data_IF_370936450811
#
_entry.id   IF_370936450811
#
_cell.length_a   1.000
_cell.length_b   1.000
_cell.length_c   1.000
_cell.angle_alpha   90.00
_cell.angle_beta   90.00
_cell.angle_gamma   90.00
#
_symmetry.space_group_name_H-M   'P 1'
#
loop_
_entity.id
_entity.type
_entity.pdbx_description
1 polymer ?
#
# COMPACT_ATOMS: atom_id res chain seq x y z
N UNK A 1 21.44 -21.19 7.87
CA UNK A 1 20.79 -20.15 6.91
C UNK A 1 19.97 -19.07 7.88
N UNK A 2 20.16 -17.77 7.79
CA UNK A 2 19.26 -17.08 8.09
C UNK A 2 17.91 -17.16 7.36
N UNK A 3 16.68 -17.57 7.84
CA UNK A 3 15.27 -17.47 7.27
C UNK A 3 15.07 -16.04 6.91
N UNK A 4 14.45 -15.99 5.80
CA UNK A 4 13.94 -14.30 5.65
C UNK A 4 12.59 -14.90 6.62
N UNK A 5 12.61 -13.03 7.03
CA UNK A 5 11.36 -12.48 7.54
C UNK A 5 9.73 -13.03 7.00
N UNK A 6 9.75 -13.43 5.74
CA UNK A 6 8.57 -14.36 5.12
C UNK A 6 8.58 -15.86 5.39
N UNK A 7 9.73 -16.12 5.75
CA UNK A 7 10.01 -17.26 6.00
C UNK A 7 9.70 -17.97 7.39
N UNK A 8 10.04 -17.20 7.79
CA UNK A 8 10.22 -17.09 9.60
C UNK A 8 8.30 -16.85 9.74
N UNK A 9 7.37 -15.44 9.14
CA UNK A 9 5.90 -15.43 9.75
C UNK A 9 5.45 -16.47 9.21
N UNK A 10 5.77 -16.69 7.89
CA UNK A 10 4.84 -18.11 6.98
C UNK A 10 4.66 -19.16 8.07
N UNK A 11 6.25 -19.95 7.98
CA UNK A 11 5.88 -20.98 9.13
C UNK A 11 5.33 -21.02 10.41
N UNK A 12 5.59 -19.71 11.11
CA UNK A 12 4.75 -19.66 12.57
C UNK A 12 3.33 -19.75 11.91
N UNK A 13 2.44 -19.35 11.22
CA UNK A 13 1.40 -19.22 10.86
C UNK A 13 1.14 -20.92 10.10
N UNK A 14 1.65 -21.47 9.39
CA UNK A 14 1.01 -22.56 9.35
C UNK A 14 0.91 -22.33 7.39
N UNK A 15 1.37 -21.46 7.07
CA UNK A 15 1.53 -21.06 5.47
C UNK A 15 2.90 -21.53 4.31
N UNK A 16 2.79 -21.83 3.13
CA UNK A 16 3.72 -21.47 2.79
C UNK A 16 4.32 -20.15 2.76
N UNK A 17 5.84 -19.89 1.82
CA UNK A 17 5.77 -18.33 1.50
C UNK A 17 4.79 -17.94 0.58
N UNK A 18 4.36 -18.45 -0.10
CA UNK A 18 3.44 -17.82 -1.64
C UNK A 18 2.10 -17.88 -1.14
N UNK A 19 1.69 -18.68 -0.01
CA UNK A 19 0.22 -18.66 -0.13
C UNK A 19 0.45 -17.39 1.22
N UNK A 20 1.18 -17.18 2.21
CA UNK A 20 0.61 -16.42 3.36
C UNK A 20 1.01 -14.93 2.48
N UNK A 21 1.80 -15.01 1.31
CA UNK A 21 2.13 -13.85 0.54
C UNK A 21 0.61 -13.33 -0.05
N UNK A 22 0.10 -13.84 -0.74
CA UNK A 22 -1.02 -13.90 -1.48
C UNK A 22 -2.15 -13.97 -0.84
N UNK A 23 -2.62 -14.16 0.30
CA UNK A 23 -3.07 -14.24 1.94
C UNK A 23 -3.12 -12.58 2.09
N UNK A 24 -2.32 -12.09 2.99
CA UNK A 24 -2.02 -11.11 3.31
C UNK A 24 -1.96 -9.87 2.18
N UNK A 25 -1.68 -10.13 1.14
CA UNK A 25 -1.99 -9.00 -0.37
C UNK A 25 -3.81 -8.83 0.16
N UNK A 26 -4.18 -9.56 -0.51
CA UNK A 26 -5.77 -9.82 -0.25
C UNK A 26 -6.41 -9.31 0.74
N UNK A 27 -6.50 -9.28 2.05
CA UNK A 27 -6.47 -9.55 3.51
C UNK A 27 -6.19 -8.29 4.17
N UNK A 28 -4.97 -7.83 4.01
CA UNK A 28 -4.65 -7.09 4.80
C UNK A 28 -4.07 -5.71 4.00
N UNK A 29 -3.79 -5.78 2.87
CA UNK A 29 -3.10 -4.79 1.64
C UNK A 29 -4.63 -4.48 0.81
N UNK A 30 -4.85 -3.03 0.77
CA UNK A 30 -5.62 -2.73 0.21
C UNK A 30 -5.32 -1.81 -1.50
N UNK A 31 -4.05 -2.32 -1.72
CA UNK A 31 -3.87 -1.59 -2.89
C UNK A 31 -2.61 -2.25 -3.88
N UNK A 32 -2.19 -1.88 -4.99
CA UNK A 32 -1.07 -2.25 -5.77
C UNK A 32 0.04 -2.11 -4.44
N UNK A 33 1.39 -3.01 -4.94
CA UNK A 33 2.35 -2.95 -3.86
C UNK A 33 3.55 -3.51 -4.81
N UNK A 34 4.40 -3.05 -4.60
CA UNK A 34 5.77 -4.03 -4.87
C UNK A 34 6.53 -4.65 -3.87
N UNK A 35 7.07 -5.98 -4.67
CA UNK A 35 8.11 -6.92 -4.21
C UNK A 35 8.93 -6.11 -2.62
N UNK A 36 9.60 -5.26 -2.81
CA UNK A 36 10.13 -3.93 -1.48
C UNK A 36 9.69 -3.64 -1.41
N UNK A 37 8.09 -2.96 -0.92
CA UNK A 37 7.24 -2.98 -0.26
C UNK A 37 6.77 -3.67 0.93
N UNK A 38 6.42 -5.06 0.12
CA UNK A 38 6.11 -6.31 0.92
C UNK A 38 7.58 -6.77 1.25
N UNK A 39 8.70 -6.70 1.19
CA UNK A 39 9.79 -7.37 2.08
C UNK A 39 9.91 -6.35 3.77
N UNK A 40 9.64 -5.23 3.11
CA UNK A 40 9.81 -4.18 4.11
C UNK A 40 8.36 -3.95 4.92
N UNK A 41 7.37 -4.37 4.56
CA UNK A 41 6.11 -4.74 5.74
C UNK A 41 6.53 -5.58 6.49
N UNK A 42 6.39 -6.86 5.82
CA UNK A 42 7.09 -7.99 6.24
C UNK A 42 8.11 -8.40 7.67
N UNK A 43 9.66 -7.46 7.17
CA UNK A 43 10.08 -7.17 8.03
C UNK A 43 9.88 -6.51 9.03
N UNK A 44 9.02 -5.45 9.32
CA UNK A 44 8.05 -4.24 10.15
C UNK A 44 7.36 -5.44 10.96
N UNK A 45 6.82 -6.26 10.84
CA UNK A 45 5.80 -7.38 11.68
C UNK A 45 6.61 -8.29 12.10
N UNK A 46 7.48 -8.73 11.34
CA UNK A 46 8.82 -9.73 12.01
C UNK A 46 9.05 -9.06 13.18
N UNK A 47 9.63 -7.94 13.20
CA UNK A 47 10.88 -7.27 14.00
C UNK A 47 9.87 -7.33 15.60
N UNK A 48 8.23 -6.64 14.89
CA UNK A 48 7.61 -6.51 16.73
C UNK A 48 6.77 -7.88 16.58
N UNK A 49 6.60 -8.77 15.93
CA UNK A 49 6.40 -10.37 16.53
C UNK A 49 4.67 -9.79 16.14
N UNK A 50 4.47 -9.05 15.26
CA UNK A 50 2.70 -8.74 14.71
C UNK A 50 2.40 -10.06 13.96
N UNK A 51 0.81 -9.77 13.96
CA UNK A 51 0.28 -10.85 13.20
C UNK A 51 -0.36 -10.09 12.16
N UNK A 52 -0.26 -9.89 11.19
CA UNK A 52 -1.17 -9.49 9.80
C UNK A 52 -2.65 -9.84 9.66
N UNK A 53 -2.40 -11.41 9.81
CA UNK A 53 -3.91 -11.91 9.60
C UNK A 53 -5.05 -11.63 10.73
N UNK A 54 -4.87 -11.39 11.66
CA UNK A 54 -5.59 -10.54 12.63
C UNK A 54 -5.82 -8.93 12.51
N UNK A 55 -4.96 -8.33 12.41
CA UNK A 55 -5.05 -7.11 11.46
C UNK A 55 -4.22 -6.27 12.99
N UNK A 56 -3.22 -7.31 13.86
CA UNK A 56 -2.48 -6.50 14.76
C UNK A 56 -1.67 -5.32 13.77
N UNK A 57 -1.31 -5.59 12.48
CA UNK A 57 -0.58 -4.86 11.77
C UNK A 57 -1.13 -4.87 10.26
N UNK A 58 -1.05 -3.98 9.73
CA UNK A 58 -1.95 -3.83 8.19
C UNK A 58 -1.24 -2.73 7.65
N UNK A 59 -1.27 -2.12 6.22
CA UNK A 59 -0.39 -1.27 5.10
C UNK A 59 -0.88 -0.11 5.05
N UNK A 60 -1.41 0.82 4.90
CA UNK A 60 -1.91 1.71 4.42
C UNK A 60 -0.78 2.45 2.96
N UNK A 61 -1.88 2.99 2.31
CA UNK A 61 -0.88 3.29 1.10
C UNK A 61 -0.12 4.79 1.89
N UNK A 62 0.59 4.99 1.24
CA UNK A 62 1.55 6.49 1.53
C UNK A 62 1.16 7.33 0.48
N UNK A 63 0.88 9.15 0.36
CA UNK A 63 1.06 9.56 -0.88
C UNK A 63 2.33 9.72 -1.21
N UNK A 64 2.40 9.71 -2.58
CA UNK A 64 3.49 9.73 -2.71
C UNK A 64 4.69 8.62 -3.30
N UNK A 65 3.74 7.48 -3.11
CA UNK A 65 4.32 5.90 -3.41
C UNK A 65 5.20 5.40 -1.89
N UNK A 66 4.98 4.31 -2.03
CA UNK A 66 5.89 3.67 -0.83
C UNK A 66 4.21 3.24 0.42
N UNK A 67 4.86 3.07 1.72
CA UNK A 67 3.43 2.30 2.43
C UNK A 67 4.10 2.78 3.72
N UNK A 68 2.84 2.93 4.66
CA UNK A 68 2.58 3.45 6.32
C UNK A 68 2.14 1.63 6.81
N UNK A 69 3.32 1.21 7.78
CA UNK A 69 2.64 0.12 8.44
C UNK A 69 2.29 0.83 9.80
N UNK A 70 0.92 0.50 10.06
CA UNK A 70 0.16 0.85 10.66
C UNK A 70 -0.39 -0.56 11.72
N UNK A 71 0.01 0.09 13.01
CA UNK A 71 -0.45 -0.99 13.92
C UNK A 71 -1.48 -0.68 14.90
N UNK A 72 -2.48 -1.92 15.17
CA UNK A 72 -3.71 -1.70 15.68
C UNK A 72 -3.28 -1.47 17.12
N UNK A 73 -4.69 -0.92 17.91
CA UNK A 73 -4.59 -0.93 19.71
C UNK A 73 -4.30 -2.48 19.89
N UNK A 74 -4.76 -3.33 19.20
CA UNK A 74 -4.49 -4.73 19.50
C UNK A 74 -2.87 -5.09 19.54
N UNK A 75 -2.18 -4.89 18.08
CA UNK A 75 -0.67 -5.19 17.81
C UNK A 75 0.03 -4.16 19.36
N UNK A 76 -0.17 -2.73 19.44
CA UNK A 76 0.28 -1.72 20.59
C UNK A 76 -0.02 -2.80 21.77
N UNK A 77 -0.91 -3.18 22.35
CA UNK A 77 -0.80 -3.73 23.05
C UNK A 77 -0.18 -4.95 23.22
N UNK A 78 -0.06 -5.60 22.21
CA UNK A 78 0.42 -7.09 22.07
C UNK A 78 2.27 -6.58 22.79
N UNK A 79 2.40 -5.93 21.95
CA UNK A 79 4.01 -5.38 22.11
C UNK A 79 4.39 -4.91 23.46
N UNK A 80 3.42 -3.82 24.07
CA UNK A 80 3.55 -3.56 24.95
C UNK A 80 3.72 -5.41 26.26
N UNK A 81 3.01 -5.94 25.79
CA UNK A 81 2.74 -7.09 27.24
C UNK A 81 3.58 -8.29 26.50
N UNK A 82 4.72 -8.16 25.43
CA UNK A 82 5.37 -9.11 25.17
C UNK A 82 6.62 -8.39 25.73
N UNK A 83 6.81 -7.33 26.19
CA UNK A 83 8.12 -6.90 26.54
C UNK A 83 8.15 -7.45 28.02
N UNK A 84 9.39 -8.27 28.02
CA UNK A 84 9.80 -8.68 29.61
C UNK A 84 9.89 -7.71 30.77
N UNK A 85 9.88 -6.40 30.68
CA UNK A 85 10.65 -5.29 31.62
C UNK A 85 9.32 -4.99 31.70
N UNK A 86 8.08 -5.36 31.05
CA UNK A 86 6.49 -4.57 31.24
C UNK A 86 6.03 -5.12 32.73
N UNK A 87 5.78 -4.27 33.82
CA UNK A 87 5.34 -4.89 35.08
C UNK A 87 3.68 -3.89 35.27
N UNK A 88 2.95 -3.57 34.09
CA UNK A 88 1.99 -3.01 34.27
C UNK A 88 1.50 -1.68 33.83
N UNK A 89 0.35 -1.07 33.73
CA UNK A 89 0.14 -0.33 33.18
C UNK A 89 -1.07 0.77 33.64
N UNK A 90 -1.34 1.94 34.00
CA UNK A 90 -2.44 2.83 34.76
C UNK A 90 -3.05 4.05 33.76
N UNK A 91 -4.04 4.02 34.43
CA UNK A 91 -4.82 5.64 32.98
C UNK A 91 -5.36 6.30 34.37
N UNK A 92 -5.23 7.52 34.48
CA UNK A 92 -5.57 8.90 35.16
C UNK A 92 -6.56 9.98 33.95
N UNK A 93 -7.79 9.88 34.19
CA UNK A 93 -9.00 10.72 33.34
C UNK A 93 -8.57 12.06 34.05
N UNK A 94 -8.63 12.99 33.27
CA UNK A 94 -8.25 14.77 33.78
C UNK A 94 -9.71 15.20 33.37
N UNK A 95 -10.23 15.92 34.11
CA UNK A 95 -11.05 16.29 34.29
C UNK A 95 -11.87 17.80 34.20
N UNK A 96 -12.39 18.98 33.53
CA UNK A 96 -12.35 20.20 33.48
C UNK A 96 -13.36 20.09 35.22
N UNK A 97 -13.61 21.71 35.33
CA UNK A 97 -14.70 21.60 36.41
C UNK A 97 -16.06 21.66 35.90
N UNK A 98 -16.40 21.21 34.92
CA UNK A 98 -17.61 20.98 34.54
C UNK A 98 -17.95 19.28 34.21
N UNK A 99 -17.25 18.36 34.47
CA UNK A 99 -16.45 17.12 34.10
C UNK A 99 -16.42 16.41 33.18
N UNK A 100 -15.75 17.62 32.24
CA UNK A 100 -15.92 17.27 30.73
C UNK A 100 -13.96 16.37 30.97
N UNK A 101 -13.69 15.67 30.20
CA UNK A 101 -12.68 14.78 29.72
C UNK A 101 -11.66 15.78 28.85
N UNK A 102 -10.53 16.51 29.32
CA UNK A 102 -9.98 17.54 28.72
C UNK A 102 -8.60 16.82 28.39
N UNK A 103 -8.01 15.59 29.48
CA UNK A 103 -6.58 14.96 28.90
C UNK A 103 -6.56 13.47 29.83
N UNK A 104 -5.99 12.67 28.98
CA UNK A 104 -5.83 10.87 29.69
C UNK A 104 -4.02 11.13 30.08
N UNK A 105 -3.81 10.68 31.25
CA UNK A 105 -2.53 9.95 31.75
C UNK A 105 -2.52 9.12 31.50
N UNK A 106 -1.85 8.57 30.92
CA UNK A 106 -0.91 7.19 30.67
C UNK A 106 0.52 6.74 31.62
N UNK A 107 0.29 6.07 32.54
CA UNK A 107 1.48 5.25 32.98
C UNK A 107 1.62 3.88 33.25
N UNK A 108 3.12 3.75 32.80
CA UNK A 108 3.73 2.20 32.50
C UNK A 108 4.72 2.13 33.13
N UNK A 109 4.63 1.20 34.11
CA UNK A 109 5.27 0.70 34.95
C UNK A 109 6.48 -0.23 34.24
N UNK A 110 7.96 -0.43 34.40
CA UNK A 110 8.75 -1.07 34.02
C UNK A 110 9.30 -1.84 35.15
N UNK A 111 9.58 -3.12 35.40
CA UNK A 111 10.80 -3.83 35.96
C UNK A 111 12.00 -3.29 36.36
N UNK A 112 12.33 -3.10 37.68
CA UNK A 112 13.18 -2.49 37.84
C UNK A 112 13.91 -0.84 37.71
N UNK A 113 12.48 0.06 37.25
CA UNK A 113 12.04 1.71 37.27
C UNK A 113 11.50 1.65 38.16
N UNK A 114 12.20 2.50 38.83
CA UNK A 114 11.33 3.07 40.50
C UNK A 114 10.26 4.01 39.76
N UNK A 115 10.44 4.60 38.68
CA UNK A 115 9.21 6.01 38.78
C UNK A 115 8.85 5.30 37.24
N UNK A 116 7.54 5.40 37.08
CA UNK A 116 6.61 4.98 35.59
C UNK A 116 7.14 6.49 34.87
N UNK A 117 7.06 5.85 33.54
CA UNK A 117 6.97 6.21 32.19
C UNK A 117 6.15 6.91 31.99
N UNK A 118 5.83 8.02 32.10
CA UNK A 118 4.30 8.75 32.33
C UNK A 118 4.03 10.11 30.85
N UNK A 119 2.83 9.59 30.35
CA UNK A 119 2.72 10.39 29.07
C UNK A 119 1.09 10.93 28.96
N UNK A 120 0.75 12.42 29.32
CA UNK A 120 -0.49 13.29 29.04
C UNK A 120 -0.88 13.31 27.58
N UNK A 121 -2.01 13.11 27.13
CA UNK A 121 -2.33 13.34 25.69
C UNK A 121 -3.32 14.12 25.79
N UNK A 122 -3.52 15.28 24.98
CA UNK A 122 -4.66 16.22 25.43
C UNK A 122 -6.01 15.87 24.11
N UNK A 123 -7.18 16.03 24.67
CA UNK A 123 -8.23 15.82 23.81
C UNK A 123 -8.21 16.84 22.61
N UNK A 124 -7.93 18.04 23.03
CA UNK A 124 -8.30 19.20 22.17
C UNK A 124 -7.11 19.02 20.94
N UNK A 125 -5.60 18.29 20.75
CA UNK A 125 -4.59 17.92 20.09
C UNK A 125 -4.97 16.43 19.44
N UNK A 126 -5.97 15.80 19.99
CA UNK A 126 -5.53 14.70 19.58
C UNK A 126 -7.27 14.10 18.90
N UNK A 127 -7.98 14.85 19.18
CA UNK A 127 -9.68 14.68 18.78
C UNK A 127 -9.58 14.98 17.35
N UNK A 128 -10.03 13.93 16.29
CA UNK A 128 -10.29 14.31 15.22
C UNK A 128 -11.91 14.20 14.74
N UNK A 129 -12.39 14.41 13.94
CA UNK A 129 -13.58 14.60 13.10
C UNK A 129 -14.15 13.09 12.44
N UNK A 130 -13.62 12.17 12.86
CA UNK A 130 -14.18 10.68 12.54
C UNK A 130 -15.12 10.48 12.91
N UNK A 131 -15.71 9.10 13.32
CA UNK A 131 -17.05 8.68 13.36
C UNK A 131 -16.13 8.14 14.65
N UNK A 132 -15.06 6.94 14.83
CA UNK A 132 -15.16 6.71 16.03
C UNK A 132 -14.45 7.65 17.17
N UNK A 133 -14.20 8.89 16.62
CA UNK A 133 -13.54 9.95 17.73
C UNK A 133 -14.70 10.74 18.09
N UNK A 134 -16.06 10.60 17.49
CA UNK A 134 -17.29 11.22 17.92
C UNK A 134 -17.98 10.56 18.70
N UNK A 135 -18.00 9.37 18.35
CA UNK A 135 -18.80 7.99 19.11
C UNK A 135 -18.35 7.57 20.78
N UNK A 136 -16.79 7.46 20.48
CA UNK A 136 -15.98 7.54 21.74
C UNK A 136 -14.97 7.60 22.25
N UNK A 137 -14.83 9.40 22.20
CA UNK A 137 -14.06 10.06 22.36
C UNK A 137 -12.54 9.58 23.72
N UNK A 138 -13.19 9.08 24.64
CA UNK A 138 -12.28 9.17 26.09
C UNK A 138 -11.68 7.84 25.80
N UNK A 139 -12.10 6.87 24.73
CA UNK A 139 -11.51 5.48 24.53
C UNK A 139 -10.41 5.59 23.82
N UNK A 140 -10.81 6.62 22.42
CA UNK A 140 -9.85 7.20 21.75
C UNK A 140 -8.56 7.86 21.92
N UNK A 141 -8.74 8.57 23.25
CA UNK A 141 -7.33 9.46 23.57
C UNK A 141 -6.79 8.70 24.35
N UNK A 142 -7.65 7.36 25.17
CA UNK A 142 -7.00 6.67 25.73
C UNK A 142 -5.80 5.36 25.14
N UNK A 143 -6.15 5.09 24.02
CA UNK A 143 -5.45 5.01 22.50
C UNK A 143 -3.97 5.80 22.63
N UNK A 144 -4.20 6.88 22.46
CA UNK A 144 -2.96 7.86 21.65
C UNK A 144 -2.08 7.82 23.61
N UNK A 145 -2.69 7.66 24.43
CA UNK A 145 -2.01 7.80 25.83
C UNK A 145 -1.32 6.80 25.86
N UNK A 146 -1.60 5.54 25.72
CA UNK A 146 -0.91 4.45 25.43
C UNK A 146 0.21 4.17 24.49
N UNK A 147 -0.44 4.45 23.45
CA UNK A 147 0.81 4.32 21.93
C UNK A 147 2.13 5.32 22.35
N UNK A 148 1.75 6.51 22.56
CA UNK A 148 2.61 7.36 22.81
C UNK A 148 3.73 7.23 24.34
N UNK A 149 3.05 6.75 25.22
CA UNK A 149 3.54 6.41 26.54
C UNK A 149 4.55 5.29 26.88
N UNK A 150 3.96 4.61 25.32
CA UNK A 150 5.08 3.09 25.02
C UNK A 150 6.12 3.45 24.54
N UNK A 151 5.94 4.19 23.33
CA UNK A 151 6.88 4.93 22.88
C UNK A 151 8.19 5.37 23.65
N UNK A 152 7.82 6.41 24.63
CA UNK A 152 8.57 6.51 25.67
C UNK A 152 9.66 5.39 26.13
N UNK A 153 8.61 4.67 26.66
CA UNK A 153 9.00 3.20 27.76
C UNK A 153 9.65 2.02 26.73
N UNK A 154 9.73 2.02 25.81
CA UNK A 154 10.44 0.83 24.63
C UNK A 154 10.82 1.57 23.71
N UNK A 155 11.09 2.52 23.36
CA UNK A 155 11.96 2.90 22.13
C UNK A 155 11.17 2.71 20.73
N UNK A 156 9.85 2.14 20.64
CA UNK A 156 9.39 1.59 19.41
C UNK A 156 9.65 2.95 18.28
N UNK A 157 9.99 2.12 17.27
CA UNK A 157 10.57 2.71 15.59
C UNK A 157 9.69 2.34 14.57
N UNK A 158 8.98 3.31 13.62
CA UNK A 158 9.25 2.46 12.51
C UNK A 158 7.31 1.99 12.20
N UNK A 159 6.92 2.60 13.52
CA UNK A 159 4.70 1.72 13.19
C UNK A 159 4.58 3.09 13.68
N UNK A 160 2.80 2.90 12.84
CA UNK A 160 2.26 3.76 13.66
C UNK A 160 0.62 3.63 13.67
N UNK A 161 0.10 4.81 14.34
CA UNK A 161 -1.15 4.69 14.44
C UNK A 161 -1.97 4.81 13.46
N UNK A 162 -3.28 4.53 13.23
CA UNK A 162 -4.11 5.34 12.22
C UNK A 162 -3.90 6.73 11.91
N UNK A 163 -4.56 7.31 12.95
CA UNK A 163 -4.35 8.66 12.89
C UNK A 163 -2.89 9.75 12.62
N UNK A 164 -1.69 8.89 12.98
CA UNK A 164 -0.13 9.03 12.71
C UNK A 164 -0.21 9.00 11.23
N UNK A 165 -0.86 7.90 10.45
CA UNK A 165 -0.49 7.60 9.16
C UNK A 165 -1.27 8.44 7.84
N UNK A 166 -2.33 8.89 8.91
CA UNK A 166 -3.31 10.28 8.14
C UNK A 166 -2.62 11.57 8.16
N UNK A 167 -1.77 11.86 9.20
CA UNK A 167 -1.17 12.74 9.06
C UNK A 167 -0.21 12.87 8.39
N UNK A 168 0.71 11.87 8.36
CA UNK A 168 1.82 11.58 7.48
C UNK A 168 1.10 11.49 6.10
N UNK A 169 0.26 11.33 5.63
CA UNK A 169 -0.47 11.24 4.54
C UNK A 169 -0.57 13.13 4.03
N UNK A 170 -1.18 13.72 5.37
CA UNK A 170 -1.63 15.11 5.12
C UNK A 170 -0.29 16.21 5.03
N UNK A 171 0.89 15.72 5.61
CA UNK A 171 1.60 16.37 5.51
C UNK A 171 2.88 15.86 4.62
N UNK A 172 2.57 15.33 3.37
CA UNK A 172 2.80 15.12 1.83
C UNK A 172 2.13 15.81 1.35
N UNK A 173 0.93 16.74 1.65
CA UNK A 173 0.42 17.77 0.85
C UNK A 173 1.76 18.70 0.86
N UNK A 174 2.18 19.02 2.03
CA UNK A 174 3.65 20.35 1.79
C UNK A 174 4.43 20.23 0.92
N UNK A 175 4.92 18.75 0.80
CA UNK A 175 6.03 18.73 -0.34
C UNK A 175 5.51 18.06 -1.36
N UNK A 176 4.73 18.52 -2.53
CA UNK A 176 4.51 18.58 -3.70
C UNK A 176 5.40 18.37 -4.29
N UNK A 177 6.34 17.41 -4.51
CA UNK A 177 7.24 17.42 -5.74
C UNK A 177 6.54 17.36 -7.03
N UNK A 178 7.45 18.44 -7.39
CA UNK A 178 6.78 18.96 -8.93
C UNK A 178 7.78 17.81 -10.25
N UNK A 179 6.82 17.83 -10.96
CA UNK A 179 7.20 16.98 -12.17
C UNK A 179 8.77 17.85 -12.58
N UNK A 180 9.50 16.88 -12.96
CA UNK A 180 10.87 17.29 -13.84
C UNK A 180 11.15 17.74 -14.93
N UNK A 181 11.48 18.46 -15.48
CA UNK A 181 11.33 19.24 -16.81
C UNK A 181 11.22 18.22 -17.87
N UNK A 182 12.58 17.19 -17.58
CA UNK A 182 12.39 15.78 -18.47
C UNK A 182 10.91 15.27 -18.71
N UNK A 183 10.00 14.57 -17.28
CA UNK A 183 8.75 14.74 -17.35
C UNK A 183 7.76 15.12 -17.96
N UNK A 184 7.85 16.41 -17.97
CA UNK A 184 7.33 17.86 -18.43
C UNK A 184 7.16 17.39 -20.25
N UNK A 185 8.69 17.50 -20.75
CA UNK A 185 9.31 17.26 -21.80
C UNK A 185 8.42 15.79 -22.46
N UNK A 186 8.30 15.14 -21.66
CA UNK A 186 7.41 13.35 -22.11
C UNK A 186 6.33 13.53 -22.40
N UNK A 187 5.47 14.52 -21.64
CA UNK A 187 4.11 14.55 -21.30
C UNK A 187 3.73 15.68 -22.46
N UNK A 188 4.70 16.85 -23.20
CA UNK A 188 4.64 17.00 -24.07
C UNK A 188 4.65 16.89 -24.91
N UNK A 189 5.50 15.54 -25.46
CA UNK A 189 5.53 15.06 -26.60
C UNK A 189 4.40 14.15 -26.90
N UNK A 190 4.05 12.99 -25.92
CA UNK A 190 2.71 12.22 -25.54
C UNK A 190 1.07 13.15 -25.86
N UNK A 191 1.49 14.05 -25.51
CA UNK A 191 0.12 14.90 -25.85
C UNK A 191 -0.02 14.98 -27.16
N UNK A 192 1.25 15.29 -27.67
CA UNK A 192 0.87 16.27 -29.37
C UNK A 192 0.69 14.57 -30.14
N UNK A 193 1.38 14.00 -29.76
CA UNK A 193 1.05 12.29 -30.61
C UNK A 193 0.04 11.65 -30.46
N UNK A 194 -0.68 11.97 -29.17
CA UNK A 194 -2.00 11.64 -29.45
C UNK A 194 -2.85 12.40 -29.84
N UNK A 195 -2.49 14.06 -30.00
CA UNK A 195 -3.87 14.64 -30.37
C UNK A 195 -4.50 15.14 -28.97
N UNK A 196 -3.48 15.00 -27.80
CA UNK A 196 -4.50 15.44 -26.34
C UNK A 196 -4.44 17.03 -25.81
N UNK A 197 -5.90 17.15 -26.12
CA UNK A 197 -5.61 19.20 -25.73
C UNK A 197 -5.35 19.18 -24.32
N UNK A 198 -4.35 20.16 -23.91
CA UNK A 198 -4.02 20.58 -22.57
C UNK A 198 -4.94 20.68 -21.56
N UNK A 199 -6.00 21.51 -21.71
CA UNK A 199 -7.08 21.50 -21.16
C UNK A 199 -7.90 20.37 -20.23
N UNK A 200 -7.50 19.47 -20.75
CA UNK A 200 -8.44 18.24 -20.62
C UNK A 200 -7.19 17.28 -19.14
N UNK A 201 -5.54 17.93 -19.09
CA UNK A 201 -4.91 17.47 -18.57
C UNK A 201 -5.06 18.08 -17.32
N UNK A 202 -4.96 19.62 -17.80
CA UNK A 202 -4.73 20.26 -16.48
C UNK A 202 -6.38 20.24 -15.71
N UNK A 203 -7.51 20.46 -16.17
CA UNK A 203 -8.66 19.77 -15.46
C UNK A 203 -8.60 18.86 -15.06
N UNK A 204 -8.52 17.44 -15.45
CA UNK A 204 -7.85 16.25 -14.86
C UNK A 204 -7.14 16.40 -13.49
N UNK A 205 -5.97 17.00 -13.62
CA UNK A 205 -5.54 17.16 -12.32
C UNK A 205 -6.02 18.21 -11.53
N UNK A 206 -6.59 19.10 -11.81
CA UNK A 206 -7.11 20.79 -11.21
C UNK A 206 -5.95 21.67 -11.16
N UNK A 207 -5.10 21.25 -12.17
CA UNK A 207 -3.98 22.74 -11.98
C UNK A 207 -3.76 23.83 -13.47
N UNK A 208 -3.63 24.60 -13.01
CA UNK A 208 -3.05 25.67 -14.31
C UNK A 208 -1.75 25.70 -15.08
N UNK A 209 -1.12 24.62 -14.97
CA UNK A 209 -0.02 24.53 -15.67
C UNK A 209 0.58 23.52 -15.88
N UNK A 210 1.43 22.54 -16.82
CA UNK A 210 2.13 21.30 -16.47
C UNK A 210 3.09 21.08 -15.53
N UNK A 211 3.44 22.33 -15.68
CA UNK A 211 4.77 22.87 -14.10
C UNK A 211 4.23 22.27 -13.24
N UNK A 212 2.94 23.06 -12.84
CA UNK A 212 2.45 22.61 -11.28
C UNK A 212 1.61 21.64 -11.54
N UNK A 213 2.23 20.60 -11.94
CA UNK A 213 1.33 18.71 -11.66
C UNK A 213 2.90 18.12 -10.54
N UNK A 214 2.15 17.38 -9.46
CA UNK A 214 2.79 16.45 -8.87
C UNK A 214 3.82 15.66 -9.80
N UNK A 215 5.25 14.93 -8.97
CA UNK A 215 5.36 13.85 -9.66
C UNK A 215 4.38 12.72 -9.95
N UNK A 216 2.92 12.19 -8.94
CA UNK A 216 2.16 11.21 -9.34
C UNK A 216 1.05 11.56 -10.04
N UNK A 217 0.75 13.28 -10.02
CA UNK A 217 -0.19 13.30 -11.54
C UNK A 217 0.33 13.46 -12.81
N UNK A 218 1.56 13.37 -12.75
CA UNK A 218 2.19 13.77 -14.12
C UNK A 218 2.89 12.50 -14.45
N UNK A 219 2.81 10.98 -13.47
CA UNK A 219 3.12 9.93 -13.79
C UNK A 219 1.54 9.17 -14.29
N UNK A 220 0.84 9.43 -13.61
CA UNK A 220 -0.77 9.41 -14.35
C UNK A 220 -1.39 9.70 -15.81
N UNK A 221 -0.83 10.89 -15.86
CA UNK A 221 -0.76 11.49 -16.93
C UNK A 221 0.18 10.59 -18.20
N UNK A 222 1.38 10.73 -17.89
CA UNK A 222 2.18 9.87 -18.68
C UNK A 222 1.32 8.05 -19.33
N UNK A 223 1.13 7.91 -18.21
CA UNK A 223 0.22 6.02 -18.40
C UNK A 223 -1.05 6.43 -18.75
N UNK A 224 -2.14 7.39 -18.98
CA UNK A 224 -3.23 7.45 -19.79
C UNK A 224 -2.51 7.85 -21.19
N UNK A 225 -1.68 9.04 -21.43
CA UNK A 225 -1.09 9.44 -22.75
C UNK A 225 -0.46 7.90 -23.59
N UNK A 226 0.38 7.35 -23.07
CA UNK A 226 1.01 6.01 -23.16
C UNK A 226 0.02 5.10 -23.82
N UNK A 227 -1.24 4.43 -22.74
CA UNK A 227 -2.29 4.04 -23.48
C UNK A 227 -2.69 4.01 -24.44
N UNK A 228 -3.21 5.42 -24.62
CA UNK A 228 -3.75 5.94 -25.86
C UNK A 228 -3.10 6.26 -27.19
N UNK A 229 -1.87 6.03 -27.00
CA UNK A 229 -0.98 5.91 -28.29
C UNK A 229 -0.86 4.75 -28.72
N UNK A 230 -1.22 3.43 -27.69
CA UNK A 230 -1.20 2.18 -28.33
C UNK A 230 -2.44 1.84 -28.79
N UNK A 231 -3.16 2.55 -28.72
CA UNK A 231 -5.05 2.38 -29.37
C UNK A 231 -4.83 2.78 -30.03
N UNK A 232 -3.84 4.11 -30.76
CA UNK A 232 -3.83 4.61 -31.71
C UNK A 232 -3.33 4.16 -33.04
N UNK A 233 -2.29 3.23 -32.76
CA UNK A 233 -1.50 2.51 -33.61
C UNK A 233 -2.09 1.61 -33.74
N UNK A 234 -2.22 1.28 -35.27
CA UNK A 234 -2.85 0.32 -35.85
C UNK A 234 -1.87 -1.20 -35.59
N UNK A 235 -2.39 -2.26 -35.11
CA UNK A 235 -1.50 -3.44 -35.10
C UNK A 235 -1.15 -4.10 -36.29
N UNK A 236 -0.32 -3.70 -37.15
CA UNK A 236 0.42 -4.53 -37.98
C UNK A 236 -0.34 -6.45 -38.16
N UNK A 237 -0.96 -6.43 -38.72
CA UNK A 237 -1.83 -7.64 -38.84
C UNK A 237 -0.84 -7.96 -39.70
N UNK A 238 0.09 -9.04 -39.78
CA UNK A 238 0.91 -9.83 -41.00
C UNK A 238 -0.85 -10.74 -41.77
N UNK A 239 -0.95 -10.32 -43.03
CA UNK A 239 -1.95 -11.47 -43.63
C UNK A 239 -1.54 -12.38 -43.81
N UNK A 240 -1.96 -13.43 -43.04
CA UNK A 240 -1.48 -14.86 -43.39
C UNK A 240 -1.62 -15.35 -44.51
N UNK A 241 -0.49 -15.61 -45.32
CA UNK A 241 -0.87 -16.06 -46.67
C UNK A 241 -1.87 -17.57 -46.84
N UNK A 242 -2.65 -17.31 -47.57
CA UNK A 242 -3.42 -18.38 -47.93
C UNK A 242 -2.72 -18.73 -49.17
N UNK A 243 -2.15 -19.52 -48.91
CA UNK A 243 -1.69 -20.71 -50.24
C UNK A 243 -3.03 -21.60 -50.56
N UNK A 244 -3.59 -21.01 -52.05
CA UNK A 244 -4.55 -21.73 -52.92
C UNK A 244 -3.43 -22.51 -53.40
N UNK A 245 -3.96 -23.74 -53.01
CA UNK A 245 -3.06 -25.24 -54.01
C UNK A 245 -4.27 -25.12 -55.27
N UNK A 246 -4.18 -24.97 -56.66
CA UNK A 246 -4.66 -24.96 -57.68
C UNK A 246 -3.64 -25.55 -58.42
N UNK A 247 -3.47 -27.17 -58.65
CA UNK A 247 -3.00 -27.54 -60.17
C UNK A 247 -3.93 -28.74 -60.30
N UNK A 248 -4.71 -28.58 -61.45
CA UNK A 248 -5.10 -29.13 -62.21
C UNK A 248 -4.36 -28.74 -63.89
N UNK A 249 -3.42 -29.83 -64.11
CA UNK A 249 -3.42 -30.36 -65.30
C UNK A 249 -3.36 -31.53 -65.85
N UNK A 250 -4.75 -31.77 -66.76
CA UNK A 250 -4.93 -32.84 -68.01
C UNK A 250 -4.25 -32.94 -68.95
N UNK A 251 -2.78 -34.06 -68.81
CA UNK A 251 -3.29 -34.26 -70.41
C UNK A 251 -2.22 -35.64 -70.20
N UNK A 252 -3.08 -36.57 -70.95
CA UNK A 252 -3.12 -37.64 -72.05
C UNK A 252 -1.34 -38.32 -72.07
N UNK A 253 -1.34 -39.40 -71.77
CA UNK A 253 -1.26 -40.66 -72.71
C UNK A 253 -1.31 -41.84 -72.00
N UNK A 254 -2.51 -42.56 -72.83
CA UNK A 254 -2.05 -44.33 -73.15
C UNK A 254 -1.45 -45.04 -72.77
N UNK A 255 -2.02 -46.34 -72.75
CA UNK A 255 -1.30 -47.68 -72.82
C UNK A 255 -1.98 -48.58 -71.92
N UNK A 256 -2.73 -49.91 -72.27
CA UNK A 256 -2.32 -50.78 -72.11
C UNK A 256 -2.18 -51.71 -70.47
N UNK A 257 -2.23 -52.80 -69.69
CA UNK A 257 -3.08 -53.80 -70.13
C UNK A 257 -3.52 -54.73 -68.91
N UNK A 258 -4.68 -55.81 -68.73
CA UNK A 258 -4.74 -56.84 -68.17
C UNK A 258 -4.16 -56.74 -66.62
N UNK A 259 -4.78 -57.45 -65.75
CA UNK A 259 -5.93 -58.47 -65.64
C UNK A 259 -6.10 -59.10 -63.93
N UNK A 260 -7.42 -59.28 -63.56
CA UNK A 260 -7.76 -60.42 -62.43
C UNK A 260 -7.04 -60.06 -61.02
N UNK A 261 -8.04 -60.65 -59.73
CA UNK A 261 -8.82 -61.50 -59.83
C UNK A 261 -8.90 -61.24 -58.77
N UNK A 262 -10.21 -61.28 -57.92
CA UNK A 262 -10.61 -61.65 -56.09
C UNK A 262 -9.34 -62.00 -55.32
N UNK A 263 -10.16 -61.39 -54.16
CA UNK A 263 -11.09 -61.73 -53.14
C UNK A 263 -11.54 -60.38 -52.16
#
# INVERSE_FOLDING_TARGET
MTNSPLALISTKYGFSEQEFRKTIIKTCISHNFSDEEFAAFISVANTYGLNPLTKEIYALPKRGGGIIPVVSIDGWIKIIKSNPKFDGMTFQDQLDKDGNLTAIKCAIRLKEIKDPIEVTEYLNECKQKTDPWQKYPARMLRHKAVIQCARYAFGFSGIYDEDEAERINQGANSQRQLVSDEMIMEIQSLMQETQTDETKVLSFANVRNITDLSLQEGQTVLHLLQKKREQQSPQEQQPAEFVYDYDETYSQDSVHHQEQRAV
#
